data_IF_398570176455
#
_entry.id   IF_398570176455
#
_cell.length_a   1.000
_cell.length_b   1.000
_cell.length_c   1.000
_cell.angle_alpha   90.00
_cell.angle_beta   90.00
_cell.angle_gamma   90.00
#
_symmetry.space_group_name_H-M   'P 1'
#
loop_
_entity.id
_entity.type
_entity.pdbx_description
1 polymer ?
#
# COMPACT_ATOMS: atom_id res chain seq x y z
N UNK A 1 1.53 2.30 23.54
CA UNK A 1 1.58 2.54 22.45
C UNK A 1 2.47 1.44 22.20
N UNK A 2 2.41 0.38 21.09
CA UNK A 2 3.18 -0.81 20.74
C UNK A 2 3.94 -0.69 19.95
N UNK A 3 5.30 -0.60 20.54
CA UNK A 3 6.89 -0.16 19.76
C UNK A 3 6.78 -0.69 18.61
N UNK A 4 7.43 0.10 18.05
CA UNK A 4 7.96 -0.18 16.41
C UNK A 4 8.64 -0.48 16.19
N UNK A 5 9.58 -1.70 16.14
CA UNK A 5 11.00 -1.76 15.73
C UNK A 5 11.38 -2.17 14.45
N UNK A 6 12.20 -1.52 14.11
CA UNK A 6 13.13 -1.66 12.82
C UNK A 6 13.94 -2.53 12.85
N UNK A 7 14.10 -3.65 11.81
CA UNK A 7 14.89 -4.26 11.59
C UNK A 7 15.57 -4.24 10.40
N UNK A 8 17.03 -5.16 10.09
CA UNK A 8 17.59 -5.56 9.28
C UNK A 8 18.10 -7.24 8.67
N UNK A 9 18.09 -7.07 7.87
CA UNK A 9 18.67 -8.74 7.05
C UNK A 9 19.19 -8.47 5.81
N UNK A 10 19.27 -9.88 5.78
CA UNK A 10 19.78 -9.92 4.28
C UNK A 10 18.85 -11.45 3.32
N UNK A 11 18.73 -11.26 2.66
CA UNK A 11 17.96 -12.39 1.31
C UNK A 11 18.53 -12.78 0.20
N UNK A 12 19.73 -13.32 0.32
CA UNK A 12 20.73 -13.80 -0.84
C UNK A 12 21.42 -12.55 -1.43
N UNK A 13 22.08 -12.15 -0.63
CA UNK A 13 22.95 -11.02 -0.50
C UNK A 13 21.84 -9.79 -1.24
N UNK A 14 20.69 -9.75 -0.77
CA UNK A 14 19.95 -8.62 -0.78
C UNK A 14 19.55 -7.92 0.44
N UNK A 15 20.33 -6.86 0.89
CA UNK A 15 19.93 -6.13 1.88
C UNK A 15 18.19 -5.79 1.74
N UNK A 16 17.58 -6.16 3.84
CA UNK A 16 16.11 -5.73 2.88
C UNK A 16 15.91 -5.40 5.06
N UNK A 17 15.48 -4.48 4.91
CA UNK A 17 14.36 -3.62 5.91
C UNK A 17 13.34 -3.67 6.23
N UNK A 18 12.77 -3.70 7.27
CA UNK A 18 11.46 -3.97 7.72
C UNK A 18 11.15 -3.57 8.80
N UNK A 19 9.83 -3.10 9.57
CA UNK A 19 9.56 -2.82 10.65
C UNK A 19 8.51 -4.02 11.28
N UNK A 20 8.41 -4.36 12.78
CA UNK A 20 7.49 -5.10 12.88
C UNK A 20 6.77 -4.36 14.39
N UNK A 21 5.44 -4.60 14.24
CA UNK A 21 4.67 -3.86 15.98
C UNK A 21 4.53 -5.32 16.43
N UNK A 22 3.96 -5.68 17.55
CA UNK A 22 3.30 -6.77 18.44
C UNK A 22 2.19 -6.44 17.92
N UNK A 23 1.36 -7.45 18.22
CA UNK A 23 -0.13 -7.47 18.24
C UNK A 23 -1.06 -6.97 18.84
N UNK A 24 -2.06 -6.09 18.84
CA UNK A 24 -2.74 -5.45 19.74
C UNK A 24 -3.15 -6.80 20.18
N UNK A 25 -3.50 -6.13 21.83
CA UNK A 25 -3.95 -7.26 22.64
C UNK A 25 -3.05 -8.77 22.88
N UNK A 26 -3.98 -9.89 23.36
CA UNK A 26 -3.37 -11.05 23.45
C UNK A 26 -2.75 -11.55 22.11
N UNK A 27 -3.00 -10.86 21.04
CA UNK A 27 -2.85 -11.80 19.22
C UNK A 27 -4.16 -12.98 19.01
N UNK A 28 -4.42 -13.63 20.51
CA UNK A 28 -5.54 -14.84 19.53
C UNK A 28 -4.69 -15.85 18.89
N UNK A 29 -3.50 -15.95 18.86
CA UNK A 29 -2.65 -17.23 17.72
C UNK A 29 -3.01 -16.56 16.45
N UNK A 30 -3.29 -15.39 15.91
CA UNK A 30 -3.68 -15.20 14.80
C UNK A 30 -2.22 -14.74 13.96
N UNK A 31 -2.22 -15.85 12.68
CA UNK A 31 -0.96 -14.90 11.63
C UNK A 31 -0.83 -13.12 11.68
N UNK A 32 0.61 -12.78 11.25
CA UNK A 32 0.76 -11.34 11.60
C UNK A 32 0.12 -10.75 10.72
N UNK A 33 0.01 -9.40 10.47
CA UNK A 33 -0.40 -8.97 9.44
C UNK A 33 0.83 -8.88 8.52
N UNK A 34 0.86 -8.68 7.07
CA UNK A 34 1.90 -8.42 5.99
C UNK A 34 2.02 -7.43 5.37
N UNK A 35 2.42 -5.92 5.40
CA UNK A 35 1.89 -4.72 4.72
C UNK A 35 3.15 -4.61 3.87
N UNK A 36 2.28 -4.68 2.21
CA UNK A 36 3.05 -4.44 1.30
C UNK A 36 2.61 -2.89 0.78
N UNK A 37 3.64 -1.89 0.63
CA UNK A 37 3.44 -0.61 0.14
C UNK A 37 3.33 -0.61 -1.38
N UNK A 38 3.13 0.89 -1.95
CA UNK A 38 3.43 1.18 -2.90
C UNK A 38 4.42 1.71 -3.45
N UNK A 39 4.22 2.55 -4.95
CA UNK A 39 5.42 3.33 -5.15
C UNK A 39 4.98 5.11 -5.52
N UNK A 40 5.91 5.88 -5.11
CA UNK A 40 7.65 5.81 -4.93
C UNK A 40 7.60 5.73 -3.34
N UNK A 41 7.19 4.91 -2.48
CA UNK A 41 6.87 4.93 -0.88
C UNK A 41 7.81 3.76 -0.88
N UNK A 42 7.54 3.60 0.97
CA UNK A 42 8.17 2.80 1.45
C UNK A 42 7.37 2.36 2.85
N UNK A 43 7.83 1.14 3.73
CA UNK A 43 7.13 0.97 4.79
C UNK A 43 6.85 1.99 6.06
N UNK A 44 6.84 3.24 5.78
CA UNK A 44 6.64 4.43 6.74
C UNK A 44 5.50 4.86 6.59
N UNK A 45 4.73 4.32 5.43
CA UNK A 45 2.88 4.60 4.68
C UNK A 45 2.22 3.60 5.37
N UNK A 46 2.66 2.91 6.45
CA UNK A 46 1.87 1.85 7.71
C UNK A 46 1.93 2.86 8.82
N UNK A 47 2.83 3.63 8.94
CA UNK A 47 3.12 4.47 10.27
C UNK A 47 1.92 5.32 10.84
N UNK A 48 1.54 5.78 11.64
CA UNK A 48 1.26 6.90 12.34
C UNK A 48 1.56 7.74 11.41
N UNK A 49 0.84 8.86 10.68
CA UNK A 49 0.94 9.87 9.90
C UNK A 49 1.62 10.96 11.10
N UNK A 50 2.51 11.88 10.11
CA UNK A 50 3.27 12.77 11.32
C UNK A 50 2.26 13.50 11.66
N UNK A 51 2.53 14.53 13.09
CA UNK A 51 1.68 15.76 13.26
C UNK A 51 0.78 16.50 12.36
N UNK A 52 1.67 16.60 11.51
CA UNK A 52 1.18 17.87 10.37
C UNK A 52 0.21 17.59 9.49
N UNK A 53 -0.36 16.15 9.47
CA UNK A 53 -1.36 15.38 8.84
C UNK A 53 -2.84 15.50 10.06
N UNK A 54 -2.35 15.83 11.72
CA UNK A 54 -3.41 16.00 11.87
C UNK A 54 -3.94 17.29 11.82
N UNK A 55 -3.59 18.38 11.38
CA UNK A 55 -3.96 19.67 11.42
C UNK A 55 -5.33 19.98 10.57
N UNK A 56 -6.32 19.90 11.19
CA UNK A 56 -7.70 20.62 9.88
C UNK A 56 -7.07 21.24 8.99
N UNK A 57 -7.67 21.44 8.15
CA UNK A 57 -7.38 21.84 6.73
C UNK A 57 -7.95 24.03 7.82
N UNK A 58 -6.94 24.48 6.76
CA UNK A 58 -6.97 25.87 7.60
C UNK A 58 -8.61 26.49 7.52
N UNK A 59 -9.60 26.10 6.11
CA UNK A 59 -10.71 26.45 5.94
C UNK A 59 -11.75 25.62 7.06
N UNK A 60 -11.45 24.77 7.75
CA UNK A 60 -12.45 24.40 9.39
C UNK A 60 -12.20 24.83 10.14
N UNK A 61 -11.19 25.65 9.86
CA UNK A 61 -10.66 26.49 11.57
C UNK A 61 -11.72 27.69 11.32
N UNK A 62 -12.06 28.29 10.41
CA UNK A 62 -13.52 29.77 10.36
C UNK A 62 -14.68 28.88 10.37
N UNK A 63 -15.26 27.54 10.16
CA UNK A 63 -16.76 27.21 10.42
C UNK A 63 -16.44 26.49 11.30
N UNK A 64 -16.93 27.29 12.75
CA UNK A 64 -17.35 26.89 13.61
C UNK A 64 -19.15 26.39 13.75
N UNK A 65 -19.43 24.81 13.58
CA UNK A 65 -20.80 24.88 14.02
C UNK A 65 -21.19 25.34 15.49
N UNK A 66 -22.06 25.95 15.44
CA UNK A 66 -22.33 26.37 17.12
C UNK A 66 -22.80 25.22 18.07
N UNK A 67 -22.01 24.03 18.18
CA UNK A 67 -22.25 22.99 19.23
C UNK A 67 -21.41 22.84 20.18
N UNK A 68 -21.70 22.44 21.39
CA UNK A 68 -20.70 22.53 22.77
C UNK A 68 -19.45 22.00 22.73
N UNK A 69 -18.69 22.75 23.21
CA UNK A 69 -16.73 22.57 23.44
C UNK A 69 -16.90 21.10 24.13
N UNK A 70 -17.56 20.59 24.46
CA UNK A 70 -16.94 18.84 24.98
C UNK A 70 -16.96 18.36 24.41
N UNK A 71 -17.63 18.26 23.04
CA UNK A 71 -17.74 16.60 21.88
C UNK A 71 -16.40 16.66 20.94
N UNK A 72 -15.43 17.31 21.39
CA UNK A 72 -13.89 17.45 20.47
C UNK A 72 -13.50 16.84 21.22
N UNK A 73 -13.08 16.78 22.53
CA UNK A 73 -11.89 16.07 23.55
C UNK A 73 -12.18 14.72 23.33
N UNK A 74 -13.03 13.94 22.74
CA UNK A 74 -12.87 12.72 22.64
C UNK A 74 -12.17 11.75 20.93
N UNK A 75 -11.50 12.38 20.70
CA UNK A 75 -10.63 12.09 19.45
C UNK A 75 -9.16 11.27 19.34
N UNK A 76 -9.16 10.24 20.85
CA UNK A 76 -7.59 9.84 20.89
C UNK A 76 -7.50 8.53 19.50
N UNK A 77 -8.30 8.52 19.08
CA UNK A 77 -8.18 7.02 18.23
C UNK A 77 -7.55 7.30 16.70
N UNK A 78 -7.34 8.81 16.07
CA UNK A 78 -6.95 8.83 14.73
C UNK A 78 -5.11 8.93 14.83
N UNK A 79 -4.98 8.63 15.63
CA UNK A 79 -3.01 9.21 16.49
C UNK A 79 -2.28 8.03 15.91
N UNK A 80 -2.75 6.58 15.61
CA UNK A 80 -2.02 5.79 15.22
C UNK A 80 -2.18 5.12 14.03
N UNK A 81 -0.74 4.36 12.87
CA UNK A 81 -1.23 4.16 11.76
C UNK A 81 -1.60 2.08 11.49
N UNK A 82 -1.53 2.15 10.67
CA UNK A 82 -1.96 0.26 10.61
C UNK A 82 -1.01 -0.16 11.92
N UNK A 83 0.03 -0.30 11.66
CA UNK A 83 1.08 -1.10 11.84
C UNK A 83 1.10 -1.25 13.11
N UNK A 84 0.54 0.15 14.32
CA UNK A 84 0.85 0.26 15.30
C UNK A 84 -0.39 -0.25 15.87
N UNK A 85 -1.70 -0.19 14.80
CA UNK A 85 -2.82 -0.43 15.68
C UNK A 85 -3.09 -2.35 15.71
N UNK A 86 -2.89 -2.60 14.57
CA UNK A 86 -3.22 -4.25 14.56
C UNK A 86 -1.62 -4.93 14.09
N UNK A 87 -0.67 -4.49 14.56
CA UNK A 87 0.73 -5.18 14.61
C UNK A 87 0.77 -5.81 13.46
N UNK A 88 2.17 -6.50 13.07
CA UNK A 88 2.46 -7.11 11.93
C UNK A 88 3.61 -6.80 11.35
N UNK A 89 4.08 -7.48 10.00
CA UNK A 89 5.20 -6.80 9.43
C UNK A 89 4.93 -5.83 8.54
N UNK A 90 5.95 -5.17 8.24
CA UNK A 90 5.78 -3.56 7.36
C UNK A 90 7.17 -4.25 6.24
N UNK A 91 8.23 -5.48 5.45
CA UNK A 91 9.14 -4.92 4.46
C UNK A 91 9.39 -3.40 3.76
N UNK A 92 10.29 -2.92 3.62
CA UNK A 92 10.44 -2.21 2.11
C UNK A 92 10.72 -2.86 0.98
N UNK A 93 9.96 -3.11 0.11
CA UNK A 93 10.06 -3.87 -1.12
C UNK A 93 11.50 -3.74 -1.97
N UNK A 94 12.50 -4.62 -2.17
CA UNK A 94 13.31 -4.58 -3.44
C UNK A 94 13.28 -3.51 -3.97
N UNK A 95 14.26 -2.30 -4.79
CA UNK A 95 14.13 -0.96 -4.87
C UNK A 95 13.47 0.32 -4.20
N UNK A 96 13.09 -0.13 -3.20
CA UNK A 96 12.60 0.93 -2.81
C UNK A 96 12.88 1.00 -0.55
N UNK A 97 12.76 2.49 -0.49
CA UNK A 97 13.44 2.40 1.09
C UNK A 97 14.69 2.24 1.48
N UNK A 98 14.38 1.42 2.08
CA UNK A 98 15.56 1.53 2.85
C UNK A 98 16.24 -0.02 2.48
N UNK A 99 15.46 -0.95 1.71
CA UNK A 99 15.93 -2.00 1.18
C UNK A 99 17.02 -1.77 -0.27
N UNK A 100 17.89 -3.16 -0.37
CA UNK A 100 18.74 -2.91 -1.40
C UNK A 100 18.16 -2.67 -2.69
N UNK A 101 18.54 -1.94 -3.81
CA UNK A 101 18.67 -1.68 -4.85
C UNK A 101 19.30 -1.99 -5.82
N UNK A 102 19.55 -3.32 -5.85
CA UNK A 102 20.50 -4.05 -7.27
C UNK A 102 20.19 -3.68 -8.69
N UNK A 103 21.23 -3.24 -9.13
CA UNK A 103 21.17 -2.93 -10.46
C UNK A 103 21.14 -4.26 -11.54
N UNK A 104 21.10 -5.20 -10.66
CA UNK A 104 20.95 -7.15 -11.39
C UNK A 104 19.62 -7.60 -11.47
N UNK A 105 18.80 -6.79 -10.63
CA UNK A 105 17.53 -6.96 -10.42
C UNK A 105 16.57 -6.49 -11.23
N UNK A 106 15.58 -7.54 -12.19
CA UNK A 106 14.23 -7.13 -13.55
C UNK A 106 13.35 -6.37 -12.95
N UNK A 107 12.90 -6.75 -11.78
CA UNK A 107 11.90 -6.00 -10.69
C UNK A 107 10.27 -6.60 -11.43
N UNK A 108 10.38 -7.41 -11.52
CA UNK A 108 9.37 -8.42 -12.12
C UNK A 108 8.03 -8.80 -10.88
N UNK A 109 6.85 -9.31 -11.67
CA UNK A 109 5.77 -9.79 -10.56
C UNK A 109 6.37 -11.04 -10.13
N UNK A 110 7.06 -12.00 -10.73
CA UNK A 110 8.14 -13.26 -10.75
C UNK A 110 8.92 -13.32 -9.11
N UNK A 111 9.99 -11.66 -10.00
CA UNK A 111 11.05 -11.09 -8.63
C UNK A 111 10.32 -11.32 -7.25
N UNK A 112 9.35 -10.32 -7.10
CA UNK A 112 8.72 -9.90 -5.92
C UNK A 112 7.99 -10.98 -4.85
N UNK A 113 7.31 -11.54 -6.30
CA UNK A 113 7.05 -13.04 -5.14
C UNK A 113 8.01 -13.88 -4.63
N UNK A 114 8.96 -14.28 -5.41
CA UNK A 114 10.08 -15.27 -4.55
C UNK A 114 10.75 -14.37 -3.73
N UNK A 115 11.16 -12.80 -3.60
CA UNK A 115 11.09 -12.20 -2.67
C UNK A 115 10.19 -12.34 -1.08
N UNK A 116 8.86 -12.61 -1.37
CA UNK A 116 7.79 -12.77 -0.25
C UNK A 116 8.34 -13.82 0.14
N UNK A 117 8.43 -14.67 -0.67
CA UNK A 117 8.45 -16.65 0.11
C UNK A 117 9.50 -16.23 0.66
N UNK A 118 10.88 -15.65 0.46
CA UNK A 118 12.12 -16.02 1.13
C UNK A 118 12.27 -15.28 2.50
N UNK A 119 11.52 -14.26 2.42
CA UNK A 119 11.18 -12.55 3.35
C UNK A 119 10.48 -13.65 4.51
N UNK A 120 8.91 -14.33 4.36
CA UNK A 120 8.19 -15.16 5.24
C UNK A 120 9.12 -16.19 5.48
N UNK A 121 9.85 -17.01 4.90
CA UNK A 121 10.59 -18.04 5.39
C UNK A 121 11.67 -17.75 6.01
N UNK A 122 12.24 -16.49 6.15
CA UNK A 122 13.74 -16.26 6.67
C UNK A 122 12.89 -15.73 8.27
N UNK A 123 11.72 -15.33 8.34
CA UNK A 123 11.02 -15.07 9.50
C UNK A 123 10.07 -16.42 10.28
N UNK A 124 10.54 -17.69 9.90
CA UNK A 124 9.59 -18.60 10.44
C UNK A 124 7.81 -18.33 10.19
N UNK A 125 7.34 -17.29 8.91
CA UNK A 125 6.29 -16.96 9.32
C UNK A 125 5.54 -17.76 8.23
N UNK A 126 4.72 -18.89 8.65
CA UNK A 126 4.13 -19.33 7.63
C UNK A 126 2.67 -19.30 6.93
N UNK A 127 2.28 -18.09 7.90
CA UNK A 127 0.58 -17.55 7.05
C UNK A 127 1.07 -16.22 7.75
N UNK A 128 0.41 -15.34 6.84
CA UNK A 128 -0.41 -13.83 7.18
C UNK A 128 -1.66 -13.28 6.52
N UNK A 129 -1.82 -12.32 7.37
CA UNK A 129 -2.93 -11.47 7.13
C UNK A 129 -2.59 -10.57 6.07
N UNK A 130 -2.84 -10.27 4.76
CA UNK A 130 -2.51 -9.90 3.35
C UNK A 130 -2.90 -8.18 3.19
N UNK A 131 -2.09 -7.28 3.50
CA UNK A 131 -2.71 -5.83 3.11
C UNK A 131 -2.25 -5.09 1.79
N UNK A 132 -2.32 -4.58 0.64
CA UNK A 132 -2.08 -4.37 -0.21
C UNK A 132 -2.04 -3.14 -0.40
N UNK A 133 -0.86 -1.82 -0.66
CA UNK A 133 -1.66 -0.80 -1.25
C UNK A 133 -0.64 -0.53 -2.60
N UNK A 134 -1.23 0.08 -3.48
CA UNK A 134 -0.81 0.37 -5.11
C UNK A 134 -0.06 -0.73 -6.03
N UNK A 135 1.26 -0.80 -5.77
CA UNK A 135 1.91 -1.55 -6.22
C UNK A 135 2.26 -3.07 -5.25
N UNK A 136 1.58 -2.56 -4.03
CA UNK A 136 2.31 -4.16 -3.04
C UNK A 136 0.91 -4.85 -3.52
N UNK A 137 0.18 -5.13 -4.55
CA UNK A 137 -0.93 -5.83 -5.21
C UNK A 137 0.33 -7.19 -5.51
N UNK A 138 1.69 -6.96 -5.74
CA UNK A 138 2.28 -8.01 -6.31
C UNK A 138 2.01 -8.95 -5.39
N UNK A 139 1.57 -8.73 -3.84
CA UNK A 139 1.14 -9.34 -2.89
C UNK A 139 0.02 -10.52 -3.30
N UNK A 140 -0.33 -10.48 -4.43
CA UNK A 140 -1.48 -10.99 -5.13
C UNK A 140 -1.15 -12.47 -5.89
N UNK A 141 0.17 -11.82 -6.61
CA UNK A 141 1.10 -13.16 -6.95
C UNK A 141 1.54 -14.17 -5.93
N UNK A 142 1.96 -13.78 -4.94
CA UNK A 142 2.42 -14.95 -3.47
C UNK A 142 0.77 -15.14 -3.33
N UNK A 143 -0.03 -14.62 -3.06
CA UNK A 143 -1.53 -15.70 -2.72
C UNK A 143 -1.97 -16.28 -3.50
N UNK A 144 -1.89 -16.31 -4.79
CA UNK A 144 -2.22 -16.91 -6.08
C UNK A 144 -1.51 -18.17 -6.06
N UNK A 145 0.08 -18.01 -5.72
CA UNK A 145 1.07 -19.40 -5.67
C UNK A 145 0.85 -20.18 -4.07
N UNK A 146 0.65 -19.35 -2.92
CA UNK A 146 0.33 -19.93 -2.13
C UNK A 146 -0.77 -19.74 -1.21
N UNK A 147 -2.13 -19.96 -1.72
CA UNK A 147 -3.21 -19.70 -0.96
C UNK A 147 -3.47 -19.58 0.45
N UNK A 148 -2.70 -21.42 0.84
CA UNK A 148 -2.82 -21.77 2.02
C UNK A 148 -1.78 -20.95 3.16
N UNK A 149 -1.41 -20.32 2.79
CA UNK A 149 -0.54 -19.24 3.38
C UNK A 149 -0.92 -17.50 3.92
N UNK A 150 -2.13 -17.41 3.16
CA UNK A 150 -3.00 -16.06 3.29
C UNK A 150 -3.95 -16.51 3.95
N UNK A 151 -4.45 -16.04 4.93
CA UNK A 151 -5.96 -15.90 6.36
C UNK A 151 -7.13 -15.08 5.63
N UNK A 152 -6.42 -13.90 5.18
CA UNK A 152 -7.26 -12.54 4.81
C UNK A 152 -6.67 -11.84 3.90
N UNK A 153 -7.32 -11.06 2.84
CA UNK A 153 -6.86 -10.29 2.10
C UNK A 153 -7.54 -8.71 1.89
N UNK A 154 -6.71 -7.76 2.10
CA UNK A 154 -7.28 -6.66 1.83
C UNK A 154 -6.25 -5.66 0.40
N UNK A 155 -7.05 -5.59 0.00
CA UNK A 155 -6.54 -4.56 -1.60
C UNK A 155 -7.23 -3.04 -1.34
N UNK A 156 -6.00 -2.08 -1.28
CA UNK A 156 -6.84 -0.58 -1.34
C UNK A 156 -5.96 0.04 -2.54
N UNK A 157 -6.46 0.80 -3.32
CA UNK A 157 -6.12 1.36 -4.40
C UNK A 157 -4.67 0.98 -5.58
N UNK A 158 -5.48 -0.54 -5.65
CA UNK A 158 -4.07 -1.55 -6.16
C UNK A 158 -4.03 -1.59 -7.57
N UNK A 159 -3.01 -1.62 -7.44
CA UNK A 159 -2.97 -1.78 -9.98
C UNK A 159 -3.69 -2.93 -10.27
N UNK A 160 -4.31 -2.57 -10.98
CA UNK A 160 -5.05 -4.16 -11.81
C UNK A 160 -4.35 -4.81 -12.04
N UNK A 161 -4.05 -6.33 -11.44
CA UNK A 161 -4.00 -7.46 -11.68
C UNK A 161 -5.42 -7.83 -13.02
N UNK A 162 -5.88 -7.02 -13.60
CA UNK A 162 -7.21 -7.19 -14.62
C UNK A 162 -7.26 -6.84 -16.12
N UNK A 163 -8.15 -7.39 -16.71
CA UNK A 163 -8.34 -7.21 -18.09
C UNK A 163 -8.54 -5.51 -18.38
N UNK A 164 -8.48 -4.98 -19.03
CA UNK A 164 -8.93 -3.58 -19.36
C UNK A 164 -8.06 -2.79 -19.13
N UNK A 165 -7.03 -2.78 -18.10
CA UNK A 165 -6.32 -1.12 -17.31
C UNK A 165 -5.40 -0.78 -18.71
N UNK A 166 -5.58 0.45 -18.72
CA UNK A 166 -4.66 1.11 -19.35
C UNK A 166 -3.82 2.37 -18.67
N UNK A 167 -2.64 2.18 -18.52
CA UNK A 167 -1.46 2.93 -17.55
C UNK A 167 -1.86 4.57 -18.06
N UNK A 168 -1.94 5.28 -16.60
CA UNK A 168 -2.33 6.76 -16.50
C UNK A 168 -1.46 7.03 -17.23
N UNK A 169 -1.24 8.51 -17.35
CA UNK A 169 -0.09 9.80 -17.99
C UNK A 169 1.04 9.49 -17.40
N UNK A 170 1.51 10.05 -16.17
CA UNK A 170 2.76 9.37 -15.19
C UNK A 170 3.50 8.34 -15.57
N UNK A 171 2.55 7.00 -15.33
CA UNK A 171 3.32 5.82 -15.71
C UNK A 171 3.80 5.63 -17.09
N UNK A 172 2.99 6.12 -18.34
CA UNK A 172 3.11 6.02 -19.71
C UNK A 172 4.51 6.91 -19.72
N UNK A 173 5.10 7.65 -19.08
CA UNK A 173 6.20 8.89 -19.53
C UNK A 173 7.43 7.37 -18.63
N UNK A 174 6.70 7.10 -17.64
CA UNK A 174 7.73 6.10 -16.79
C UNK A 174 8.73 5.17 -18.29
N UNK A 175 7.64 4.28 -18.45
CA UNK A 175 7.64 3.48 -19.44
C UNK A 175 8.00 3.36 -20.94
N UNK A 176 8.16 5.06 -21.44
CA UNK A 176 8.95 5.49 -22.38
C UNK A 176 10.49 5.48 -22.20
N UNK A 177 11.39 4.94 -22.85
CA UNK A 177 13.17 5.14 -22.86
C UNK A 177 13.36 6.02 -23.01
N UNK A 178 14.16 6.72 -22.73
CA UNK A 178 14.87 7.84 -22.64
C UNK A 178 14.59 8.83 -21.85
N UNK A 179 12.79 9.11 -22.00
CA UNK A 179 12.15 10.40 -21.32
C UNK A 179 11.62 9.52 -20.14
N UNK A 180 11.20 8.26 -19.80
CA UNK A 180 11.30 8.17 -18.42
C UNK A 180 12.64 8.57 -17.51
N UNK A 181 13.40 8.30 -18.11
CA UNK A 181 14.90 8.74 -17.16
C UNK A 181 15.20 10.32 -16.90
N UNK A 182 14.76 10.88 -18.41
CA UNK A 182 14.71 12.37 -18.01
C UNK A 182 14.07 12.81 -16.78
N UNK A 183 12.55 12.40 -17.31
CA UNK A 183 12.14 13.00 -16.04
C UNK A 183 12.17 12.64 -14.22
N UNK A 184 12.77 10.82 -14.31
CA UNK A 184 13.29 10.43 -13.10
C UNK A 184 14.29 11.50 -12.96
N UNK A 185 15.55 11.84 -13.31
CA UNK A 185 17.03 12.66 -13.04
C UNK A 185 16.13 13.57 -12.93
N UNK A 186 15.08 14.15 -13.19
CA UNK A 186 14.22 15.75 -12.58
C UNK A 186 13.69 15.54 -11.71
N UNK A 187 13.36 14.22 -11.23
CA UNK A 187 11.98 14.33 -9.84
C UNK A 187 13.43 14.92 -8.19
N UNK A 188 12.63 16.09 -8.09
CA UNK A 188 12.94 16.16 -6.83
C UNK A 188 11.51 17.31 -5.95
N UNK A 189 11.58 17.82 -4.93
CA UNK A 189 10.83 18.25 -4.25
C UNK A 189 9.79 19.19 -4.69
N UNK A 190 10.24 20.14 -5.39
CA UNK A 190 8.78 20.23 -6.43
C UNK A 190 8.32 19.32 -7.88
N UNK A 191 8.92 18.66 -8.11
CA UNK A 191 8.13 17.67 -9.07
C UNK A 191 7.01 17.19 -8.51
N UNK A 192 7.43 16.27 -7.39
CA UNK A 192 6.68 15.49 -6.24
C UNK A 192 5.62 16.49 -5.88
N UNK A 193 5.63 17.42 -5.04
CA UNK A 193 4.52 18.07 -4.87
C UNK A 193 3.55 18.67 -5.62
N UNK A 194 4.15 19.20 -6.99
CA UNK A 194 2.88 19.18 -8.11
C UNK A 194 2.24 17.74 -8.39
N UNK A 195 3.22 16.50 -8.21
CA UNK A 195 2.32 15.20 -8.61
C UNK A 195 1.47 15.00 -7.64
N UNK A 196 1.93 15.18 -6.48
CA UNK A 196 0.96 14.92 -5.26
C UNK A 196 0.05 15.58 -5.17
N UNK A 197 -1.03 16.64 -5.63
CA UNK A 197 -1.53 17.64 -5.90
C UNK A 197 -2.99 16.74 -6.10
N UNK A 198 -2.76 15.75 -7.21
CA UNK A 198 -3.54 15.19 -8.26
C UNK A 198 -4.20 13.75 -7.00
N UNK A 199 -3.54 13.17 -6.67
CA UNK A 199 -3.58 11.87 -5.77
C UNK A 199 -4.57 11.76 -4.99
N UNK A 200 -4.98 12.78 -3.91
CA UNK A 200 -6.12 12.34 -2.89
C UNK A 200 -7.12 13.67 -3.26
N UNK A 201 -8.13 13.09 -2.91
CA UNK A 201 -9.41 14.08 -2.74
C UNK A 201 -9.76 14.98 -2.40
N UNK A 202 -8.62 15.52 -0.90
CA UNK A 202 -8.46 16.69 -0.20
C UNK A 202 -7.44 17.44 -0.87
N UNK A 203 -8.04 18.58 -1.34
CA UNK A 203 -7.51 19.44 -2.57
C UNK A 203 -5.79 19.94 -1.79
N UNK A 204 -5.05 20.09 -2.65
CA UNK A 204 -3.32 20.46 -2.49
C UNK A 204 -2.46 19.40 -2.37
N UNK A 205 -1.16 19.61 -2.34
CA UNK A 205 -0.05 18.71 -2.15
C UNK A 205 -0.12 18.11 -1.24
N UNK A 206 0.04 16.45 -1.67
CA UNK A 206 0.68 15.88 -0.18
C UNK A 206 1.54 16.42 0.82
N UNK A 207 1.41 16.10 2.14
CA UNK A 207 2.25 16.35 2.79
C UNK A 207 3.84 16.75 3.08
N UNK A 208 3.96 17.66 3.24
CA UNK A 208 5.89 17.93 2.84
C UNK A 208 6.05 17.04 3.81
N UNK A 209 5.96 16.47 4.90
CA UNK A 209 6.59 15.51 5.75
C UNK A 209 6.28 14.49 4.68
N UNK A 210 5.15 13.71 4.07
CA UNK A 210 5.39 12.78 2.89
C UNK A 210 6.41 12.95 1.80
N UNK A 211 6.50 14.19 1.42
CA UNK A 211 7.75 13.98 0.68
C UNK A 211 9.04 13.98 1.00
N UNK A 212 9.29 14.35 2.25
CA UNK A 212 10.55 14.42 2.71
C UNK A 212 10.77 12.82 2.52
N UNK A 213 9.72 11.72 3.11
CA UNK A 213 10.28 10.21 3.51
C UNK A 213 10.49 9.82 2.26
N UNK A 214 9.70 10.26 1.25
CA UNK A 214 9.80 10.10 -0.82
C UNK A 214 11.65 10.52 -0.60
N UNK A 215 11.54 11.41 -0.90
CA UNK A 215 12.67 12.00 -0.91
C UNK A 215 14.12 11.46 -0.58
N UNK A 216 14.17 11.60 1.32
CA UNK A 216 14.76 10.76 1.48
C UNK A 216 15.34 9.53 1.37
N UNK A 217 14.63 8.58 0.49
CA UNK A 217 14.78 7.54 0.26
C UNK A 217 14.91 7.45 -1.64
N UNK A 218 14.64 8.45 -2.13
CA UNK A 218 14.96 8.66 -3.24
C UNK A 218 16.36 8.68 -3.97
N UNK A 219 17.62 7.65 -3.96
CA UNK A 219 18.31 7.67 -4.48
C UNK A 219 18.42 7.03 -6.21
N UNK A 220 19.60 7.30 -6.33
CA UNK A 220 19.84 6.58 -7.59
C UNK A 220 19.01 4.92 -8.33
N UNK A 221 18.94 4.12 -7.40
CA UNK A 221 18.45 3.12 -7.17
C UNK A 221 17.35 2.53 -7.16
N UNK A 222 16.29 4.03 -6.94
CA UNK A 222 14.55 3.90 -7.08
C UNK A 222 14.24 4.21 -8.43
N UNK A 223 14.98 5.25 -8.74
CA UNK A 223 14.30 5.69 -10.07
C UNK A 223 14.65 4.49 -10.79
N UNK A 224 15.44 3.92 -11.18
CA UNK A 224 15.97 2.97 -11.48
C UNK A 224 14.89 1.39 -11.35
N UNK A 225 14.49 1.25 -10.55
CA UNK A 225 13.24 0.14 -9.85
C UNK A 225 12.23 0.94 -10.21
N UNK A 226 11.99 1.65 -10.28
CA UNK A 226 10.82 2.14 -10.65
C UNK A 226 10.37 2.01 -12.01
N UNK A 227 11.37 2.55 -13.10
CA UNK A 227 11.53 2.26 -14.34
C UNK A 227 11.20 0.70 -14.75
N UNK A 228 12.21 0.35 -14.30
CA UNK A 228 12.29 -1.36 -14.04
C UNK A 228 10.61 -1.73 -13.74
N UNK A 229 10.16 -1.75 -13.01
CA UNK A 229 8.96 -2.18 -12.39
C UNK A 229 7.87 -1.84 -13.33
N UNK A 230 7.87 -0.78 -13.64
CA UNK A 230 6.52 -0.21 -14.84
C UNK A 230 6.59 -1.04 -16.05
N UNK A 231 7.99 -1.05 -16.29
CA UNK A 231 8.44 -1.75 -18.07
C UNK A 231 8.38 -3.15 -18.30
N UNK A 232 9.22 -3.75 -17.15
CA UNK A 232 8.12 -5.32 -16.87
C UNK A 232 6.88 -5.80 -16.59
N UNK A 233 6.45 -5.14 -16.97
CA UNK A 233 4.79 -5.04 -16.11
C UNK A 233 4.01 -4.06 -17.67
N UNK A 234 3.59 -4.69 -18.67
CA UNK A 234 2.89 -4.54 -19.50
C UNK A 234 1.31 -4.97 -19.87
N UNK A 235 0.45 -4.37 -19.30
CA UNK A 235 -1.01 -4.34 -19.53
C UNK A 235 -1.84 -5.84 -19.60
N UNK A 236 -0.88 -6.65 -20.29
CA UNK A 236 -1.38 -7.88 -20.58
C UNK A 236 -0.25 -9.25 -19.88
N UNK A 237 0.51 -8.15 -19.03
CA UNK A 237 1.20 -9.30 -17.85
C UNK A 237 0.80 -9.06 -16.71
N UNK A 238 0.19 -7.80 -16.26
CA UNK A 238 -0.65 -7.89 -15.21
C UNK A 238 -2.07 -8.58 -15.57
N UNK A 239 -2.54 -8.27 -15.92
CA UNK A 239 -4.01 -9.22 -16.58
C UNK A 239 -3.75 -10.72 -16.14
N UNK A 240 -2.34 -10.98 -16.56
CA UNK A 240 -2.37 -12.77 -16.46
C UNK A 240 -1.86 -13.22 -15.00
N UNK A 241 -1.18 -11.76 -14.54
CA UNK A 241 -0.75 -12.30 -13.08
C UNK A 241 -2.25 -12.75 -12.12
N UNK A 242 -3.24 -11.82 -12.40
CA UNK A 242 -4.26 -12.18 -11.86
C UNK A 242 -5.31 -12.64 -12.35
N UNK A 243 -4.78 -14.08 -13.44
CA UNK A 243 -5.62 -15.01 -13.76
C UNK A 243 -6.52 -16.13 -13.12
N UNK A 244 -5.61 -16.12 -11.50
CA UNK A 244 -6.24 -17.10 -10.99
C UNK A 244 -6.91 -16.60 -9.67
N UNK A 245 -7.18 -15.37 -9.47
CA UNK A 245 -7.94 -14.45 -8.51
C UNK A 245 -9.16 -14.93 -7.81
N UNK A 246 -10.21 -15.07 -8.76
CA UNK A 246 -11.15 -16.64 -8.66
C UNK A 246 -11.22 -17.94 -7.90
N UNK A 247 -10.28 -17.92 -7.92
CA UNK A 247 -9.63 -19.88 -6.95
C UNK A 247 -9.09 -19.13 -5.83
N UNK A 248 -9.10 -17.92 -4.91
CA UNK A 248 -8.70 -17.61 -3.91
C UNK A 248 -10.34 -17.87 -2.80
N UNK A 249 -10.13 -18.27 -1.61
CA UNK A 249 -11.32 -18.54 -1.08
C UNK A 249 -11.20 -18.12 0.37
N UNK A 250 -10.23 -16.87 0.65
CA UNK A 250 -9.88 -16.40 1.78
C UNK A 250 -10.34 -15.39 2.00
N UNK A 251 -11.21 -15.01 2.83
CA UNK A 251 -11.81 -13.37 2.88
C UNK A 251 -11.17 -12.28 2.48
N UNK A 252 -12.07 -11.03 1.67
CA UNK A 252 -11.24 -10.56 1.12
C UNK A 252 -12.09 -9.05 1.02
N UNK A 253 -11.21 -7.77 1.68
CA UNK A 253 -11.45 -6.39 1.50
C UNK A 253 -11.28 -5.34 0.39
N UNK A 254 -11.87 -4.92 -0.32
CA UNK A 254 -11.57 -4.35 -1.28
C UNK A 254 -11.87 -2.98 -0.89
N UNK A 255 -10.71 -2.01 -0.67
CA UNK A 255 -10.76 -0.71 -0.50
C UNK A 255 -10.49 0.06 -1.15
N UNK A 256 -11.28 1.48 -2.00
CA UNK A 256 -11.19 2.27 -3.00
C UNK A 256 -11.76 3.25 -2.95
N UNK A 257 -10.58 4.80 -3.29
CA UNK A 257 -10.70 5.88 -3.39
C UNK A 257 -11.61 6.28 -4.38
N UNK A 258 -12.69 6.37 -4.87
CA UNK A 258 -13.36 6.61 -5.99
C UNK A 258 -12.87 8.00 -6.87
N UNK A 259 -12.30 8.59 -6.14
CA UNK A 259 -11.37 9.85 -6.50
C UNK A 259 -9.81 9.52 -7.42
N UNK A 260 -9.45 8.19 -7.27
CA UNK A 260 -8.41 7.73 -7.85
C UNK A 260 -7.64 8.14 -9.04
N UNK A 261 -7.30 9.24 -9.61
CA UNK A 261 -6.48 9.71 -10.82
C UNK A 261 -6.19 8.47 -11.00
N UNK A 262 -5.25 7.63 -11.17
CA UNK A 262 -4.60 6.94 -11.23
C UNK A 262 -4.82 5.45 -11.82
N UNK A 263 -5.98 4.82 -10.79
CA UNK A 263 -6.46 3.80 -10.60
C UNK A 263 -8.19 3.64 -10.80
N UNK A 264 -8.77 3.72 -11.54
CA UNK A 264 -10.53 4.01 -11.71
C UNK A 264 -11.49 3.61 -10.92
N UNK A 265 -12.39 3.67 -9.89
CA UNK A 265 -13.08 2.80 -9.05
C UNK A 265 -13.94 1.55 -9.38
N UNK A 266 -13.72 1.09 -10.70
CA UNK A 266 -14.29 0.58 -11.70
C UNK A 266 -13.31 -1.10 -11.60
N UNK A 267 -12.27 -0.48 -11.15
CA UNK A 267 -11.01 -1.56 -11.07
C UNK A 267 -11.34 -2.31 -9.75
N UNK A 268 -11.37 -1.61 -8.86
CA UNK A 268 -12.51 -2.25 -7.02
C UNK A 268 -13.20 -2.46 -7.30
N UNK A 269 -14.29 -2.18 -8.19
CA UNK A 269 -15.74 -3.31 -8.69
C UNK A 269 -15.25 -4.75 -9.12
N UNK A 270 -14.57 -4.50 -10.06
CA UNK A 270 -13.35 -5.44 -10.80
C UNK A 270 -12.82 -6.68 -9.69
N UNK A 271 -12.04 -6.12 -8.90
CA UNK A 271 -10.98 -6.47 -7.99
C UNK A 271 -12.33 -7.72 -7.38
N UNK A 272 -13.10 -6.97 -6.45
CA UNK A 272 -14.66 -7.55 -5.64
C UNK A 272 -15.36 -8.46 -6.34
N UNK A 273 -15.27 -8.14 -7.41
CA UNK A 273 -16.07 -9.85 -8.55
C UNK A 273 -15.19 -10.61 -8.70
N UNK A 274 -14.37 -10.58 -9.25
CA UNK A 274 -13.27 -11.46 -9.66
C UNK A 274 -13.16 -12.16 -8.23
N UNK A 275 -12.63 -11.79 -7.14
CA UNK A 275 -12.53 -12.48 -5.95
C UNK A 275 -13.84 -13.11 -5.38
N UNK A 276 -14.86 -12.70 -5.79
CA UNK A 276 -15.62 -13.27 -5.10
C UNK A 276 -16.59 -14.83 -5.72
N UNK A 277 -15.61 -15.01 -7.11
CA UNK A 277 -15.78 -16.27 -7.29
C UNK A 277 -15.91 -17.97 -6.34
N UNK A 278 -15.05 -18.05 -5.42
CA UNK A 278 -14.36 -18.59 -4.60
C UNK A 278 -14.38 -18.54 -3.08
N UNK A 279 -14.48 -16.77 -2.90
CA UNK A 279 -14.48 -16.33 -1.67
C UNK A 279 -15.64 -16.06 -1.33
N UNK A 280 -16.28 -16.37 0.27
CA UNK A 280 -17.36 -17.24 0.58
C UNK A 280 -17.93 -15.30 1.46
N UNK A 281 -16.68 -14.66 1.64
CA UNK A 281 -17.15 -13.20 1.77
C UNK A 281 -15.76 -12.35 1.55
N UNK A 282 -16.61 -11.42 0.44
CA UNK A 282 -15.51 -10.24 -0.36
C UNK A 282 -16.37 -9.16 -0.09
N UNK A 283 -15.75 -8.21 0.66
CA UNK A 283 -16.32 -6.72 1.05
C UNK A 283 -15.86 -5.65 0.07
N UNK A 284 -17.14 -4.65 -0.41
CA UNK A 284 -16.29 -3.70 -1.18
C UNK A 284 -16.57 -2.36 -0.10
N UNK A 285 -15.57 -1.79 -0.12
CA UNK A 285 -15.98 -0.49 0.71
C UNK A 285 -15.29 1.06 -0.58
N UNK A 286 -16.10 0.90 -1.60
CA UNK A 286 -16.50 2.44 -2.34
C UNK A 286 -16.33 3.65 -1.15
N UNK A 287 -14.83 4.75 -1.52
CA UNK A 287 -15.00 6.06 -1.01
C UNK A 287 -15.09 7.29 -2.08
N UNK A 288 -16.29 7.79 -1.92
CA UNK A 288 -16.69 8.29 -3.01
C UNK A 288 -15.70 9.95 -2.76
N UNK A 289 -15.40 10.08 -1.14
CA UNK A 289 -14.23 11.64 -1.30
C UNK A 289 -13.02 11.44 -0.23
N UNK A 290 -12.55 9.93 -1.18
CA UNK A 290 -11.00 9.73 -1.28
C UNK A 290 -10.21 9.34 -2.68
N UNK A 291 -9.13 9.78 -2.63
CA UNK A 291 -8.32 9.45 -3.99
C UNK A 291 -7.58 8.36 -3.63
N UNK A 292 -6.51 8.14 -3.98
CA UNK A 292 -5.05 7.12 -4.58
C UNK A 292 -4.47 6.60 -2.92
N UNK A 293 -4.76 7.49 -2.09
CA UNK A 293 -4.15 7.36 -0.51
C UNK A 293 -5.23 7.69 0.18
N UNK A 294 -6.14 6.40 0.47
CA UNK A 294 -7.40 6.72 0.75
C UNK A 294 -7.78 6.91 2.60
N UNK A 295 -6.84 6.51 3.02
CA UNK A 295 -6.65 6.99 4.84
C UNK A 295 -6.07 8.45 5.18
N UNK A 296 -5.72 8.80 4.13
CA UNK A 296 -4.99 10.22 4.31
C UNK A 296 -6.01 11.13 4.12
N UNK A 297 -7.43 10.72 2.95
CA UNK A 297 -8.26 11.74 2.94
C UNK A 297 -9.94 11.22 4.48
N UNK A 298 -9.94 9.80 4.60
CA UNK A 298 -10.60 9.07 5.67
C UNK A 298 -9.90 8.39 6.61
N UNK A 299 -9.51 8.98 7.55
CA UNK A 299 -8.46 8.02 8.48
C UNK A 299 -9.04 7.30 9.04
N UNK A 300 -10.68 7.16 9.10
CA UNK A 300 -11.93 5.97 9.54
C UNK A 300 -11.42 4.59 8.46
N UNK A 301 -10.94 4.73 7.67
CA UNK A 301 -10.33 3.51 6.70
C UNK A 301 -9.28 2.73 7.75
N UNK A 302 -8.77 3.47 8.38
CA UNK A 302 -7.32 2.47 9.30
C UNK A 302 -8.30 1.54 10.18
N UNK A 303 -9.19 2.06 10.50
CA UNK A 303 -10.34 1.09 11.64
C UNK A 303 -11.36 0.28 10.98
N UNK A 304 -11.74 0.58 10.00
CA UNK A 304 -12.24 -0.59 9.12
C UNK A 304 -11.32 -1.55 8.65
N UNK A 305 -10.05 -1.17 7.98
CA UNK A 305 -8.98 -2.19 7.91
C UNK A 305 -9.29 -3.06 8.85
N UNK A 306 -8.39 -2.74 9.89
CA UNK A 306 -8.04 -3.71 11.36
C UNK A 306 -9.21 -3.99 11.84
N UNK A 307 -10.68 -3.51 11.57
CA UNK A 307 -11.64 -4.68 12.63
C UNK A 307 -11.95 -6.17 10.88
N UNK A 308 -11.79 -5.86 9.94
CA UNK A 308 -12.08 -6.34 9.24
C UNK A 308 -11.02 -7.99 9.21
N UNK A 309 -9.42 -7.52 9.71
CA UNK A 309 -8.42 -8.33 9.78
C UNK A 309 -8.92 -9.13 10.97
N UNK A 310 -9.17 -8.10 12.27
CA UNK A 310 -9.61 -8.70 13.25
C UNK A 310 -11.03 -10.14 14.04
N UNK A 311 -11.79 -9.68 12.62
CA UNK A 311 -12.74 -10.15 12.62
C UNK A 311 -12.27 -12.01 12.69
N UNK A 312 -13.58 -12.61 13.69
CA UNK A 312 -13.15 -13.76 13.62
C UNK A 312 -13.32 -14.84 12.43
N UNK A 313 -12.35 -15.75 12.39
CA UNK A 313 -12.41 -17.01 10.97
C UNK A 313 -13.63 -18.10 11.47
N UNK A 314 -14.92 -17.41 10.30
CA UNK A 314 -16.22 -17.84 10.53
C UNK A 314 -15.66 -19.48 10.13
#
# INVERSE_FOLDING_TARGET
MPDVTDHTGELGGLPVFWRSAPPSGDGGGRPPVLYLHGVPTNSDDWLEPPERYRTRPWWKRWWRPKRSTDEWMELPQYELGFLERSGGLAPDLPGFGRSGKPGNLKYTIEEYMGFLERFLDLLGVERVRLVMHDWGVLGLAFAQAHPERVERLVLINAVPFLPGYRWHRIARVWRTPLLGELVMGSTGRWSLRQASKESNATPGALPEAWIDTVLHHFDQGTPRAILRLFRSSPVDVLAAAGARLGELSMPALVVWGAKDPYIPVRFGRAYAEALGGSAHHVELLELPDAGHVPWLDRPDVIDYVVSFLDAASG
#
